data_IF_925201090376
#
_entry.id   IF_925201090376
#
_cell.length_a   1.000
_cell.length_b   1.000
_cell.length_c   1.000
_cell.angle_alpha   90.00
_cell.angle_beta   90.00
_cell.angle_gamma   90.00
#
_symmetry.space_group_name_H-M   'P 1'
#
loop_
_entity.id
_entity.type
_entity.pdbx_description
1 polymer ?
#
# COMPACT_ATOMS: atom_id res chain seq x y z
N UNK A 1 -1.12 20.10 22.87
CA UNK A 1 -0.66 18.97 23.67
C UNK A 1 -1.64 17.74 23.50
N UNK A 2 -0.93 16.80 22.93
CA UNK A 2 -1.63 15.57 22.80
C UNK A 2 -2.98 15.13 23.19
N UNK A 3 -3.66 15.24 22.06
CA UNK A 3 -5.11 14.47 21.68
C UNK A 3 -5.29 13.76 21.03
N UNK A 4 -4.13 13.01 19.90
CA UNK A 4 -4.07 12.38 18.90
C UNK A 4 -4.18 10.90 19.09
N UNK A 5 -5.04 10.64 19.76
CA UNK A 5 -6.15 9.40 19.48
C UNK A 5 -5.63 7.99 19.76
N UNK A 6 -5.45 7.37 20.89
CA UNK A 6 -5.82 5.95 21.05
C UNK A 6 -6.14 5.36 19.83
N UNK A 7 -7.24 5.57 19.42
CA UNK A 7 -7.69 4.97 18.02
C UNK A 7 -6.99 5.02 17.33
N UNK A 8 -6.44 5.06 16.03
CA UNK A 8 -5.47 5.33 15.38
C UNK A 8 -4.27 4.05 15.69
N UNK A 9 -3.78 4.09 16.70
CA UNK A 9 -3.13 3.23 17.16
C UNK A 9 -3.33 1.82 17.49
N UNK A 10 -5.20 1.91 17.73
CA UNK A 10 -5.50 -0.02 18.32
C UNK A 10 -5.52 -0.07 17.06
N UNK A 11 -6.38 0.47 15.53
CA UNK A 11 -6.75 0.09 14.20
C UNK A 11 -5.30 -0.82 13.20
N UNK A 12 -3.89 0.04 13.47
CA UNK A 12 -2.89 -0.58 12.66
C UNK A 12 -2.32 -1.64 14.15
N UNK A 13 -2.21 -2.00 15.04
CA UNK A 13 -2.64 -3.44 15.65
C UNK A 13 -3.38 -4.39 15.63
N UNK A 14 -4.69 -3.75 15.24
CA UNK A 14 -5.68 -5.19 14.91
C UNK A 14 -5.29 -5.23 13.34
N UNK A 15 -4.74 -4.18 12.36
CA UNK A 15 -4.64 -4.93 11.14
C UNK A 15 -3.23 -5.97 11.20
N UNK A 16 -2.00 -5.67 12.13
CA UNK A 16 -1.34 -6.57 12.25
C UNK A 16 -1.43 -7.67 13.00
N UNK A 17 -2.64 -7.97 13.66
CA UNK A 17 -2.85 -9.13 14.49
C UNK A 17 -3.56 -9.83 13.41
N UNK A 18 -4.63 -9.32 12.49
CA UNK A 18 -5.36 -10.04 11.27
C UNK A 18 -4.15 -10.83 10.61
N UNK A 19 -3.08 -10.66 10.42
CA UNK A 19 -2.10 -11.23 9.56
C UNK A 19 -1.68 -12.16 10.71
N UNK A 20 -1.28 -12.50 11.43
CA UNK A 20 -0.45 -13.06 12.69
C UNK A 20 -1.53 -14.43 12.83
N UNK A 21 -1.97 -14.57 12.15
CA UNK A 21 -3.15 -15.63 12.60
C UNK A 21 -3.11 -17.04 11.46
N UNK A 22 -3.27 -16.73 10.79
CA UNK A 22 -2.32 -17.89 9.46
C UNK A 22 -1.26 -18.77 9.27
N UNK A 23 -0.94 -19.40 10.75
CA UNK A 23 -0.09 -20.49 10.41
C UNK A 23 -0.22 -21.52 11.53
N UNK A 24 -1.20 -22.43 10.93
CA UNK A 24 -1.43 -23.22 11.30
C UNK A 24 -0.54 -24.66 11.03
N UNK A 25 0.33 -25.64 11.65
CA UNK A 25 0.76 -26.17 11.86
C UNK A 25 0.98 -26.97 11.08
N UNK A 26 1.42 -27.45 9.69
CA UNK A 26 0.74 -28.96 8.60
C UNK A 26 1.81 -29.91 9.66
N UNK A 27 1.09 -31.07 9.81
CA UNK A 27 1.95 -32.49 10.04
C UNK A 27 1.79 -32.97 8.81
N UNK A 28 3.39 -32.98 8.59
CA UNK A 28 4.30 -33.58 7.06
C UNK A 28 4.02 -35.01 7.18
N UNK A 29 3.30 -35.82 6.35
CA UNK A 29 3.40 -37.09 6.27
C UNK A 29 3.78 -37.14 5.21
N UNK A 30 5.10 -37.86 4.76
CA UNK A 30 6.25 -38.27 3.93
C UNK A 30 5.80 -38.67 2.93
N UNK A 31 4.90 -38.74 2.43
CA UNK A 31 4.85 -39.74 0.74
C UNK A 31 5.92 -39.05 -0.12
N UNK A 32 6.52 -39.83 -0.84
CA UNK A 32 7.52 -39.70 -1.84
C UNK A 32 6.98 -38.84 -3.11
N UNK A 33 7.50 -37.86 -3.42
CA UNK A 33 6.61 -36.68 -3.61
C UNK A 33 7.92 -35.98 -4.95
N UNK A 34 7.94 -36.26 -6.16
CA UNK A 34 8.46 -35.70 -7.29
C UNK A 34 8.41 -34.29 -7.72
N UNK A 35 8.66 -32.87 -7.16
CA UNK A 35 8.35 -32.12 -6.98
C UNK A 35 9.60 -31.14 -8.13
N UNK A 36 8.69 -30.87 -9.10
CA UNK A 36 9.39 -30.26 -10.11
C UNK A 36 9.72 -28.15 -9.41
N UNK A 37 10.95 -27.94 -9.26
CA UNK A 37 11.47 -26.77 -8.64
C UNK A 37 12.05 -26.12 -10.01
N UNK A 38 11.22 -24.55 -9.78
CA UNK A 38 11.75 -23.67 -10.94
C UNK A 38 13.18 -23.32 -10.61
N UNK A 39 14.49 -23.69 -11.78
CA UNK A 39 15.68 -23.13 -10.93
C UNK A 39 16.15 -22.07 -10.28
N UNK A 40 15.20 -21.01 -9.75
CA UNK A 40 15.50 -19.76 -9.18
C UNK A 40 15.66 -19.94 -7.70
N UNK A 41 16.08 -20.72 -6.66
CA UNK A 41 16.03 -20.94 -5.58
C UNK A 41 16.17 -19.77 -4.78
N UNK A 42 16.98 -18.62 -4.96
CA UNK A 42 17.18 -17.66 -3.88
C UNK A 42 16.20 -16.65 -4.72
N UNK A 43 15.05 -16.75 -5.17
CA UNK A 43 14.12 -15.80 -5.16
C UNK A 43 12.74 -16.30 -4.53
N UNK A 44 12.47 -17.31 -3.21
CA UNK A 44 11.85 -18.11 -2.44
C UNK A 44 12.20 -17.25 -0.80
N UNK A 45 13.92 -17.38 -0.62
CA UNK A 45 13.98 -17.16 0.67
C UNK A 45 14.25 -15.54 0.77
N UNK A 46 14.02 -14.99 1.82
CA UNK A 46 14.42 -13.73 2.13
C UNK A 46 16.23 -13.79 3.08
N UNK A 47 16.61 -12.97 3.26
CA UNK A 47 18.08 -13.18 4.17
C UNK A 47 17.42 -13.53 5.02
N UNK A 48 18.96 -14.51 5.93
CA UNK A 48 18.83 -14.24 7.09
C UNK A 48 18.85 -13.43 7.93
N UNK A 49 19.09 -12.03 7.78
CA UNK A 49 19.36 -10.89 8.12
C UNK A 49 18.01 -9.76 8.05
N UNK A 50 16.90 -10.38 7.50
CA UNK A 50 15.56 -10.15 7.65
C UNK A 50 15.25 -9.17 8.54
N UNK A 51 14.92 -7.64 8.36
CA UNK A 51 14.25 -7.16 9.80
C UNK A 51 12.94 -6.77 8.82
N UNK A 52 11.53 -6.88 9.19
CA UNK A 52 10.39 -6.28 8.97
C UNK A 52 10.40 -5.14 9.47
N UNK A 53 10.67 -4.43 10.61
CA UNK A 53 10.25 -3.25 10.71
C UNK A 53 11.08 -2.76 9.54
N UNK A 54 12.38 -2.79 9.56
CA UNK A 54 13.33 -2.00 8.49
C UNK A 54 12.61 -2.29 7.25
N UNK A 55 11.76 -3.31 6.70
CA UNK A 55 11.31 -3.12 5.48
C UNK A 55 10.01 -2.80 5.42
N UNK A 56 9.35 -1.70 6.28
CA UNK A 56 8.51 -1.00 6.48
C UNK A 56 9.11 0.35 6.18
N UNK A 57 10.48 0.69 6.80
CA UNK A 57 10.87 2.27 6.35
C UNK A 57 11.30 1.92 5.00
N UNK A 58 12.39 0.77 4.54
CA UNK A 58 13.87 0.77 3.74
C UNK A 58 13.53 -0.48 3.01
N UNK A 59 12.30 -1.33 1.76
CA UNK A 59 12.70 -2.35 1.13
C UNK A 59 13.81 -2.66 1.23
N UNK A 60 14.18 -3.74 1.56
CA UNK A 60 15.50 -4.20 0.50
C UNK A 60 15.04 -4.75 -0.61
N UNK A 61 16.10 -4.26 -1.53
CA UNK A 61 16.06 -4.74 -2.94
C UNK A 61 15.95 -6.98 -2.82
N UNK A 62 15.38 -7.34 -3.49
CA UNK A 62 14.94 -8.98 -3.31
C UNK A 62 16.06 -9.35 -4.46
N UNK A 63 16.93 -10.34 -4.31
CA UNK A 63 17.63 -10.65 -5.32
C UNK A 63 16.57 -10.87 -6.54
N UNK A 64 15.83 -11.12 -6.53
CA UNK A 64 14.70 -11.07 -7.40
C UNK A 64 14.62 -9.69 -9.00
N UNK A 65 14.62 -9.01 -8.06
CA UNK A 65 14.71 -7.41 -8.38
C UNK A 65 15.72 -6.72 -9.08
N UNK A 66 17.22 -7.02 -8.80
CA UNK A 66 18.57 -6.98 -8.45
C UNK A 66 19.24 -8.09 -9.59
N UNK A 67 18.48 -9.12 -9.98
CA UNK A 67 19.06 -10.19 -11.25
C UNK A 67 18.18 -10.01 -12.05
N UNK A 68 16.64 -9.88 -12.01
CA UNK A 68 15.93 -10.03 -13.51
C UNK A 68 16.33 -9.06 -14.34
N UNK A 69 16.85 -10.06 -15.11
CA UNK A 69 17.13 -9.54 -17.09
C UNK A 69 15.82 -9.67 -17.65
N UNK A 70 15.60 -8.91 -18.56
CA UNK A 70 14.35 -9.09 -20.15
C UNK A 70 14.29 -10.02 -20.24
N UNK A 71 15.48 -10.95 -20.05
CA UNK A 71 15.04 -12.14 -21.02
C UNK A 71 14.46 -13.57 -20.12
N UNK A 72 14.19 -13.10 -19.02
CA UNK A 72 13.31 -13.71 -18.30
C UNK A 72 12.02 -13.87 -18.57
N UNK A 73 11.41 -12.66 -18.97
CA UNK A 73 10.05 -12.37 -19.81
C UNK A 73 9.92 -13.30 -21.25
N UNK A 74 10.70 -13.99 -21.30
CA UNK A 74 10.91 -14.32 -22.96
C UNK A 74 10.96 -16.16 -22.63
N UNK A 75 10.85 -16.33 -21.26
CA UNK A 75 11.34 -18.28 -20.81
C UNK A 75 9.73 -18.39 -19.95
N UNK A 76 9.32 -19.60 -20.30
CA UNK A 76 8.33 -20.11 -19.63
C UNK A 76 8.38 -20.33 -18.00
N UNK A 77 9.72 -20.38 -17.81
CA UNK A 77 10.14 -20.85 -16.44
C UNK A 77 9.75 -19.31 -15.63
N UNK A 78 9.89 -18.17 -16.62
CA UNK A 78 10.08 -16.45 -15.85
C UNK A 78 8.53 -16.09 -16.29
N UNK A 79 7.53 -16.89 -17.47
CA UNK A 79 6.46 -16.57 -16.85
C UNK A 79 5.70 -17.44 -15.76
N UNK A 80 6.07 -18.25 -15.52
CA UNK A 80 5.58 -19.09 -14.05
C UNK A 80 6.00 -18.58 -12.86
N UNK A 81 6.71 -18.27 -12.72
CA UNK A 81 7.45 -17.32 -11.44
C UNK A 81 6.76 -16.14 -10.85
N UNK A 82 6.90 -15.12 -12.51
CA UNK A 82 5.81 -13.62 -12.64
C UNK A 82 3.99 -13.94 -12.11
N UNK A 83 3.66 -15.36 -12.68
CA UNK A 83 2.31 -15.82 -12.54
C UNK A 83 2.16 -16.16 -10.68
N UNK A 84 3.01 -17.05 -10.81
CA UNK A 84 2.85 -17.37 -9.27
C UNK A 84 3.27 -15.76 -8.35
N UNK A 85 3.90 -15.17 -8.30
CA UNK A 85 4.26 -14.07 -7.83
C UNK A 85 2.92 -12.85 -7.66
N UNK A 86 2.41 -12.57 -9.01
CA UNK A 86 1.45 -11.64 -8.97
C UNK A 86 -0.56 -12.49 -8.31
N UNK A 87 0.04 -13.44 -8.90
CA UNK A 87 -1.26 -14.66 -8.63
C UNK A 87 -1.07 -14.81 -6.72
N UNK A 88 -0.43 -14.63 -6.21
CA UNK A 88 0.44 -14.61 -4.64
C UNK A 88 0.22 -13.69 -3.98
N UNK A 89 1.10 -12.85 -4.55
CA UNK A 89 0.85 -11.39 -3.90
C UNK A 89 0.23 -10.42 -4.45
N UNK A 90 0.72 -10.09 -5.89
CA UNK A 90 0.92 -8.97 -6.67
C UNK A 90 -1.14 -8.79 -6.65
N UNK A 91 -1.92 -9.24 -7.23
CA UNK A 91 -2.83 -8.97 -7.05
C UNK A 91 -3.81 -8.16 -6.17
N UNK A 92 -3.06 -8.83 -4.97
CA UNK A 92 -3.84 -8.36 -3.26
C UNK A 92 -3.70 -6.77 -3.43
N UNK A 93 -2.12 -6.73 -3.43
CA UNK A 93 -1.30 -5.57 -3.30
C UNK A 93 -1.79 -4.30 -4.19
N UNK A 94 -1.84 -4.63 -5.43
CA UNK A 94 -2.57 -3.61 -6.52
C UNK A 94 -3.82 -3.46 -5.92
N UNK A 95 -4.99 -4.29 -5.49
CA UNK A 95 -6.30 -4.33 -5.62
C UNK A 95 -6.51 -3.03 -3.86
N UNK A 96 -5.84 -3.80 -3.01
CA UNK A 96 -5.23 -2.59 -2.06
C UNK A 96 -5.27 -1.06 -2.25
N UNK A 97 -4.45 -0.66 -2.56
CA UNK A 97 -3.61 0.45 -3.55
C UNK A 97 -4.70 0.69 -3.48
N UNK A 98 -4.97 0.18 -5.02
CA UNK A 98 -6.57 1.13 -5.76
C UNK A 98 -7.29 1.29 -5.13
N UNK A 99 -8.34 0.28 -4.40
CA UNK A 99 -9.40 0.34 -3.73
C UNK A 99 -9.26 1.68 -2.25
N UNK A 100 -7.80 1.74 -1.76
CA UNK A 100 -7.80 2.61 -0.97
C UNK A 100 -7.79 4.17 -2.15
N UNK A 101 -6.88 4.45 -3.18
CA UNK A 101 -7.55 5.51 -3.95
C UNK A 101 -8.65 5.85 -4.52
N UNK A 102 -9.41 4.76 -4.99
CA UNK A 102 -10.95 4.90 -4.92
C UNK A 102 -11.16 5.42 -3.80
N UNK A 103 -11.38 5.19 -2.54
CA UNK A 103 -11.71 5.66 -1.40
C UNK A 103 -11.38 6.94 -0.90
N UNK A 104 -10.10 7.55 -1.01
CA UNK A 104 -9.83 8.57 -1.14
C UNK A 104 -10.74 9.75 -2.01
N UNK A 105 -10.59 9.35 -3.36
CA UNK A 105 -11.45 10.33 -4.13
C UNK A 105 -12.69 10.35 -4.15
N UNK A 106 -13.70 9.23 -4.00
CA UNK A 106 -14.90 8.92 -3.70
C UNK A 106 -15.23 10.00 -2.61
N UNK A 107 -14.56 9.86 -1.09
CA UNK A 107 -15.05 10.43 -0.28
C UNK A 107 -14.51 12.17 -0.18
N UNK A 108 -13.15 12.54 -1.19
CA UNK A 108 -13.30 13.91 -0.92
C UNK A 108 -14.71 14.68 -2.42
N UNK A 109 -14.64 14.10 -3.16
CA UNK A 109 -15.54 14.25 -3.72
C UNK A 109 -16.94 14.27 -3.51
N UNK A 110 -17.62 13.41 -2.62
CA UNK A 110 -18.65 13.59 -2.39
C UNK A 110 -19.01 14.71 -1.21
N UNK A 111 -17.77 14.95 -0.17
CA UNK A 111 -18.22 15.97 0.50
C UNK A 111 -18.13 17.17 -0.43
N UNK A 112 -17.36 17.66 -1.91
CA UNK A 112 -17.68 18.69 -2.17
C UNK A 112 -18.33 19.11 -2.87
N UNK A 113 -19.38 17.93 -3.32
CA UNK A 113 -19.74 17.85 -4.86
C UNK A 113 -21.24 18.37 -4.04
N UNK A 114 -21.58 17.24 -3.07
CA UNK A 114 -22.65 17.37 -2.63
C UNK A 114 -23.23 18.84 -1.53
N UNK A 115 -24.00 19.57 -2.24
CA UNK A 115 -24.52 20.72 -1.61
C UNK A 115 -24.99 20.60 0.50
N UNK A 116 -24.62 21.60 0.58
CA UNK A 116 -25.20 21.44 2.11
C UNK A 116 -26.61 21.04 2.51
N UNK A 117 -27.25 21.81 1.50
CA UNK A 117 -28.57 21.24 1.91
C UNK A 117 -29.19 19.88 1.80
N UNK A 118 -28.13 18.92 1.11
CA UNK A 118 -28.62 17.35 1.11
C UNK A 118 -27.76 16.80 1.54
N UNK A 119 -26.69 16.89 2.56
CA UNK A 119 -25.62 16.32 3.33
C UNK A 119 -25.52 17.16 4.87
N UNK A 120 -25.95 16.08 5.75
CA UNK A 120 -25.30 16.30 7.17
C UNK A 120 -24.18 17.10 7.25
N UNK A 121 -24.16 18.27 8.17
CA UNK A 121 -22.49 19.06 8.31
C UNK A 121 -21.65 17.65 9.09
N UNK A 122 -22.32 16.88 10.10
CA UNK A 122 -20.79 16.14 11.01
C UNK A 122 -20.57 15.05 9.90
N UNK A 123 -21.77 14.14 9.16
CA UNK A 123 -21.08 13.39 8.03
C UNK A 123 -20.34 14.26 6.95
N UNK A 124 -20.09 15.07 6.50
CA UNK A 124 -19.44 16.11 5.49
C UNK A 124 -18.14 16.17 5.94
N UNK A 125 -17.73 16.94 7.35
CA UNK A 125 -17.13 17.20 8.12
C UNK A 125 -16.24 15.60 8.53
N UNK A 126 -17.12 14.29 8.73
CA UNK A 126 -16.53 12.98 8.53
C UNK A 126 -15.33 12.46 7.36
N UNK A 127 -16.41 12.93 6.32
CA UNK A 127 -15.88 12.81 5.28
C UNK A 127 -14.46 13.62 4.55
N UNK A 128 -14.00 15.01 5.33
CA UNK A 128 -12.80 15.39 4.85
C UNK A 128 -12.13 15.00 5.88
N UNK A 129 -12.45 14.51 7.35
CA UNK A 129 -11.22 14.01 7.89
C UNK A 129 -10.88 12.62 7.64
N UNK A 130 -11.80 11.99 7.07
CA UNK A 130 -11.27 10.62 6.20
C UNK A 130 -10.77 10.68 4.86
N UNK A 131 -10.65 11.55 4.08
CA UNK A 131 -9.94 12.10 2.83
C UNK A 131 -8.81 12.35 3.15
N UNK A 132 -7.87 13.30 4.66
CA UNK A 132 -7.33 13.82 5.30
C UNK A 132 -6.52 12.25 5.00
N UNK A 133 -7.04 12.08 6.41
CA UNK A 133 -6.13 10.24 6.95
C UNK A 133 -6.35 8.99 5.76
N UNK A 134 -6.67 9.22 4.67
CA UNK A 134 -6.68 8.17 3.48
C UNK A 134 -5.72 8.60 2.70
N UNK A 135 -5.69 9.92 2.25
CA UNK A 135 -4.62 10.83 1.65
C UNK A 135 -2.66 10.58 2.30
N UNK A 136 -2.92 10.54 3.54
CA UNK A 136 -1.71 10.62 4.23
C UNK A 136 -1.24 9.16 4.40
N UNK A 137 -2.14 7.63 4.46
CA UNK A 137 -1.81 6.31 4.22
C UNK A 137 -1.01 6.13 2.46
N UNK A 138 -2.01 7.36 1.54
CA UNK A 138 -1.36 6.95 0.37
C UNK A 138 0.40 7.67 0.15
N UNK A 139 0.33 8.63 0.89
CA UNK A 139 1.69 9.79 0.79
C UNK A 139 2.49 8.47 1.52
N UNK A 140 2.29 7.73 2.73
CA UNK A 140 3.64 7.15 2.71
C UNK A 140 4.09 6.37 2.30
N UNK A 141 3.31 5.20 1.07
CA UNK A 141 3.53 3.87 0.27
C UNK A 141 4.14 5.28 -0.92
N UNK A 142 3.95 6.53 -1.39
CA UNK A 142 4.83 7.52 -2.19
C UNK A 142 6.23 7.41 -1.54
N UNK A 143 6.24 7.75 -0.28
CA UNK A 143 7.57 8.57 0.14
C UNK A 143 8.32 7.13 0.38
N UNK A 144 7.92 5.96 0.56
CA UNK A 144 9.00 4.40 0.51
C UNK A 144 9.60 4.28 -0.92
N UNK A 145 8.56 4.48 -1.83
CA UNK A 145 9.02 4.96 -3.67
C UNK A 145 10.89 5.88 -3.46
N UNK A 146 10.41 7.25 -3.20
CA UNK A 146 11.28 8.02 -3.23
C UNK A 146 12.55 7.89 -2.56
N UNK A 147 12.35 6.94 -1.31
CA UNK A 147 13.69 6.84 -0.22
C UNK A 147 14.29 5.53 -0.72
N UNK A 148 13.59 4.44 -1.83
CA UNK A 148 14.08 3.84 -2.58
C UNK A 148 15.16 4.01 -3.21
N UNK A 149 14.50 4.84 -4.35
CA UNK A 149 15.03 5.14 -5.76
C UNK A 149 14.44 6.66 -5.82
N UNK A 150 15.07 7.88 -5.64
CA UNK A 150 14.84 9.22 -5.71
C UNK A 150 15.18 9.73 -7.25
N UNK A 151 15.89 9.25 -7.67
CA UNK A 151 16.16 9.74 -9.37
C UNK A 151 15.64 9.46 -10.55
N UNK A 152 15.17 7.88 -10.32
CA UNK A 152 14.37 6.91 -10.95
C UNK A 152 12.69 7.48 -10.35
N UNK A 153 12.27 7.60 -9.38
CA UNK A 153 10.83 8.31 -8.74
C UNK A 153 10.54 9.46 -9.61
N UNK A 154 11.81 10.84 -9.60
CA UNK A 154 11.49 11.93 -10.38
C UNK A 154 11.16 11.67 -11.60
N UNK A 155 12.11 11.07 -12.23
CA UNK A 155 12.18 10.99 -13.63
C UNK A 155 10.65 10.15 -14.03
N UNK A 156 9.78 10.06 -13.58
CA UNK A 156 8.54 9.00 -13.49
C UNK A 156 7.49 10.07 -13.72
N UNK A 157 6.83 10.16 -14.61
CA UNK A 157 5.68 11.05 -14.75
C UNK A 157 4.56 11.18 -13.82
N UNK A 158 3.97 9.75 -13.71
CA UNK A 158 3.14 9.40 -13.42
C UNK A 158 3.23 9.34 -11.60
N UNK A 159 4.62 9.03 -11.31
CA UNK A 159 4.67 9.45 -9.73
C UNK A 159 5.00 10.67 -8.98
N UNK A 160 5.05 11.49 -9.90
CA UNK A 160 4.44 12.71 -9.75
C UNK A 160 3.20 13.19 -10.00
N UNK A 161 2.40 12.91 -10.66
CA UNK A 161 0.43 13.12 -10.59
C UNK A 161 -0.19 12.26 -9.59
N UNK A 162 0.58 11.19 -9.32
CA UNK A 162 0.00 10.35 -7.90
C UNK A 162 0.19 11.42 -7.14
N UNK A 163 1.16 11.77 -6.34
CA UNK A 163 1.67 12.68 -5.19
C UNK A 163 0.70 14.15 -5.35
N UNK A 164 0.72 14.36 -6.68
CA UNK A 164 -0.09 15.72 -6.96
C UNK A 164 -1.74 15.29 -6.31
N UNK A 165 -2.19 14.37 -6.77
CA UNK A 165 -3.96 13.58 -6.59
C UNK A 165 -3.90 13.44 -5.44
N UNK A 166 -2.84 13.07 -4.72
CA UNK A 166 -3.19 12.92 -2.55
C UNK A 166 -3.03 14.09 -2.11
N UNK A 167 -2.12 14.65 -2.69
CA UNK A 167 -1.75 16.18 -1.60
C UNK A 167 -2.79 17.39 -2.22
N UNK A 168 -3.55 17.54 -3.60
CA UNK A 168 -4.73 17.90 -3.65
C UNK A 168 -5.77 18.03 -2.65
N UNK A 169 -6.38 16.84 -2.19
CA UNK A 169 -7.78 16.48 -1.62
C UNK A 169 -7.30 17.06 0.21
N UNK A 170 -6.24 16.70 0.43
CA UNK A 170 -5.59 16.79 1.56
C UNK A 170 -5.40 18.48 1.78
N UNK A 171 -4.99 19.08 1.58
CA UNK A 171 -5.16 20.35 1.21
C UNK A 171 -6.23 21.02 1.10
N UNK A 172 -6.66 20.72 0.22
CA UNK A 172 -8.53 21.42 0.19
C UNK A 172 -9.26 20.94 1.21
N UNK A 173 -9.17 19.42 1.98
CA UNK A 173 -10.06 19.10 2.88
C UNK A 173 -9.40 19.91 4.10
N UNK A 174 -8.24 20.21 4.35
CA UNK A 174 -7.88 20.93 5.23
C UNK A 174 -8.14 22.78 5.35
N UNK A 175 -8.12 23.46 4.25
CA UNK A 175 -8.78 25.27 4.17
C UNK A 175 -10.25 24.30 4.32
N UNK A 176 -10.84 23.20 3.89
CA UNK A 176 -12.14 23.15 4.13
C UNK A 176 -12.82 23.72 5.35
N UNK A 177 -11.82 22.67 6.23
CA UNK A 177 -12.04 22.33 8.03
C UNK A 177 -11.61 23.94 8.37
N UNK A 178 -10.79 24.74 8.26
CA UNK A 178 -10.40 25.64 8.65
C UNK A 178 -11.45 27.13 8.66
N UNK A 179 -12.18 26.68 7.22
CA UNK A 179 -12.96 28.00 6.71
C UNK A 179 -14.82 27.72 7.39
N UNK A 180 -14.68 26.62 7.83
CA UNK A 180 -16.44 25.99 8.76
C UNK A 180 -15.80 26.34 10.17
N UNK A 181 -15.25 26.02 11.03
CA UNK A 181 -14.25 26.81 12.62
C UNK A 181 -14.33 28.40 12.71
N UNK A 182 -14.87 28.96 11.39
CA UNK A 182 -14.32 30.79 11.36
C UNK A 182 -16.08 31.21 11.43
N UNK A 183 -16.71 30.13 11.15
CA UNK A 183 -18.46 30.61 11.22
C UNK A 183 -19.18 30.55 12.65
#
# INVERSE_FOLDING_TARGET
MYFLSSESLKIEIVFTFLLFTTSSGVKITTTPTITFMIPYINFVNYSKDYNWFLELIRPQPSPFVKTISGDIYKTWNGEAIINFKWNTFGKYYYLIIWATFMALLGCFTTAVTIPQQYIDKDVQVQLLIASIILGLIHLSFEIRQIIYNPIKWIRNFWNIFNILACVLPIFSAAHWLQTDDKH
#
